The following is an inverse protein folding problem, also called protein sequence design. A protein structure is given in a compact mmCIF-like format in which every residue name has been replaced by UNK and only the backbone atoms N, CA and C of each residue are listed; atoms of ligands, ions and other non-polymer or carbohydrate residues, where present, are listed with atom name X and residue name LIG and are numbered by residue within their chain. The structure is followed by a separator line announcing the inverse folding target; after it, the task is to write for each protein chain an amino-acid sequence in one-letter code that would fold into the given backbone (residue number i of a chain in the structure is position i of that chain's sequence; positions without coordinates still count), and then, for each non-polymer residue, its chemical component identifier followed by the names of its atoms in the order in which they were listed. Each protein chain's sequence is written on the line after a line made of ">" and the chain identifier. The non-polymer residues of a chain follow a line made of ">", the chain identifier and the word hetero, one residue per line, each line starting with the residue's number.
data_IF_737237914940
#
_entry.id   IF_737237914940
#
_cell.length_a   1.000
_cell.length_b   1.000
_cell.length_c   1.000
_cell.angle_alpha   90.00
_cell.angle_beta   90.00
_cell.angle_gamma   90.00
#
_symmetry.space_group_name_H-M   'P 1'
#
loop_
_entity.id
_entity.type
_entity.pdbx_description
1 polymer ?
#
# COMPACT_ATOMS: atom_id res chain seq x y z
N UNK A 1 33.80 -1.71 -1.09
CA UNK A 1 32.83 -0.20 -0.81
C UNK A 1 31.41 -0.94 -0.60
N UNK A 2 31.14 -1.15 1.12
CA UNK A 2 29.84 -1.67 1.48
C UNK A 2 28.51 -0.93 0.58
N UNK A 3 28.02 -1.67 -0.28
CA UNK A 3 26.92 -1.07 -0.72
C UNK A 3 25.71 -0.84 0.00
N UNK A 4 24.90 0.50 0.31
CA UNK A 4 23.66 0.05 1.22
C UNK A 4 22.91 -0.44 0.46
N UNK A 5 22.38 -1.10 0.74
CA UNK A 5 21.33 -2.25 -0.07
C UNK A 5 20.33 -1.07 0.43
N UNK A 6 19.78 -1.11 -0.97
CA UNK A 6 18.57 -0.03 -0.84
C UNK A 6 17.13 -1.26 -0.30
N UNK A 7 16.79 -0.85 0.46
CA UNK A 7 15.66 -1.76 0.95
C UNK A 7 14.28 -1.42 0.22
N UNK A 8 14.30 -2.42 -0.57
CA UNK A 8 13.22 -2.54 -1.66
C UNK A 8 12.14 -2.71 -0.65
N UNK A 9 11.13 -1.82 -0.39
CA UNK A 9 9.92 -1.48 0.22
C UNK A 9 9.05 -2.75 -0.30
N UNK A 10 8.79 -3.49 0.45
CA UNK A 10 8.44 -5.23 -0.19
C UNK A 10 7.30 -4.78 -1.26
N UNK A 11 8.03 -5.45 -2.70
CA UNK A 11 7.73 -5.77 -4.11
C UNK A 11 6.05 -4.70 -4.25
N UNK A 12 5.72 -3.72 -4.13
CA UNK A 12 4.91 -3.12 -4.53
C UNK A 12 5.43 -3.00 -6.27
N UNK A 13 5.31 -4.20 -6.76
CA UNK A 13 5.10 -4.16 -8.00
C UNK A 13 3.80 -3.74 -8.74
N UNK A 14 3.86 -2.43 -8.10
CA UNK A 14 3.07 -1.61 -9.09
C UNK A 14 3.71 -1.70 -10.20
N UNK A 15 3.63 -2.54 -11.40
CA UNK A 15 3.41 -2.31 -12.33
C UNK A 15 2.96 -0.99 -13.17
N UNK A 16 4.06 0.14 -12.98
CA UNK A 16 3.69 1.45 -13.69
C UNK A 16 3.44 0.80 -14.84
N UNK A 17 2.22 1.01 -15.17
CA UNK A 17 1.67 0.52 -16.95
C UNK A 17 1.39 2.35 -17.13
N UNK A 18 2.73 2.73 -17.35
CA UNK A 18 2.80 4.08 -18.67
C UNK A 18 1.05 4.14 -19.39
N UNK A 19 0.38 4.72 -18.41
CA UNK A 19 -1.32 5.01 -19.60
C UNK A 19 -0.20 5.53 -20.71
N UNK A 20 -0.15 5.08 -21.32
CA UNK A 20 0.30 5.47 -22.68
C UNK A 20 -1.31 6.05 -23.34
N UNK A 21 -1.27 7.33 -23.80
CA UNK A 21 -2.17 8.07 -24.11
C UNK A 21 -2.71 7.56 -25.61
N UNK A 22 -3.07 6.55 -25.47
CA UNK A 22 -3.68 6.00 -26.97
C UNK A 22 -5.12 6.14 -26.84
N UNK A 23 -5.08 7.39 -28.22
CA UNK A 23 -6.68 7.75 -28.43
C UNK A 23 -7.49 6.47 -28.75
N UNK A 24 -8.41 5.71 -27.46
CA UNK A 24 -9.37 5.01 -27.64
C UNK A 24 -10.49 6.32 -27.40
N UNK A 25 -11.97 5.74 -28.20
CA UNK A 25 -12.63 6.18 -27.90
C UNK A 25 -13.59 6.56 -26.24
N UNK A 26 -12.95 7.24 -25.47
CA UNK A 26 -13.67 7.13 -24.21
C UNK A 26 -15.10 6.97 -24.31
N UNK A 27 -15.58 5.77 -23.68
CA UNK A 27 -16.89 5.76 -22.85
C UNK A 27 -17.75 6.80 -23.14
N UNK A 28 -18.67 7.03 -23.45
CA UNK A 28 -19.56 8.30 -22.19
C UNK A 28 -19.86 7.76 -20.84
N UNK A 29 -20.26 8.79 -19.82
CA UNK A 29 -19.94 8.40 -18.75
C UNK A 29 -21.06 7.73 -18.13
N UNK A 30 -22.50 8.30 -18.84
CA UNK A 30 -24.00 7.28 -18.75
C UNK A 30 -23.93 6.10 -19.48
N UNK A 31 -23.12 5.51 -20.37
CA UNK A 31 -22.86 4.26 -20.58
C UNK A 31 -22.03 3.28 -20.03
N UNK A 32 -21.21 4.08 -19.53
CA UNK A 32 -20.18 3.14 -18.95
C UNK A 32 -20.67 2.98 -17.89
N UNK A 33 -21.29 3.41 -16.60
CA UNK A 33 -22.58 3.12 -15.80
C UNK A 33 -23.34 2.33 -15.51
N UNK A 34 -24.07 2.46 -16.85
CA UNK A 34 -25.25 1.69 -17.46
C UNK A 34 -24.70 0.36 -17.52
N UNK A 35 -23.53 0.11 -18.41
CA UNK A 35 -22.56 -0.96 -18.07
C UNK A 35 -21.96 -2.04 -17.17
N UNK A 36 -21.54 -1.20 -16.62
CA UNK A 36 -21.13 -1.71 -15.30
C UNK A 36 -22.09 -2.60 -14.30
N UNK A 37 -23.58 -1.78 -13.97
CA UNK A 37 -24.31 -2.09 -13.22
C UNK A 37 -25.44 -3.39 -14.28
N UNK A 38 -24.86 -3.55 -15.57
CA UNK A 38 -25.66 -4.57 -15.98
C UNK A 38 -24.56 -6.46 -15.46
N UNK A 39 -23.28 -5.26 -15.72
CA UNK A 39 -22.29 -6.74 -15.38
C UNK A 39 -22.29 -6.98 -13.98
N UNK A 40 -22.49 -5.92 -13.55
CA UNK A 40 -23.21 -6.52 -11.40
C UNK A 40 -24.50 -7.23 -11.54
N UNK A 41 -25.20 -7.05 -12.42
CA UNK A 41 -26.31 -7.85 -12.11
C UNK A 41 -26.37 -9.32 -12.54
N UNK A 42 -25.39 -9.94 -13.74
CA UNK A 42 -24.91 -10.83 -14.11
C UNK A 42 -23.94 -11.34 -13.20
N UNK A 43 -22.95 -10.97 -12.30
CA UNK A 43 -22.34 -11.32 -11.39
C UNK A 43 -22.90 -11.48 -10.35
N UNK A 44 -24.08 -10.95 -10.36
CA UNK A 44 -24.67 -12.09 -8.68
C UNK A 44 -25.47 -13.62 -9.16
N UNK A 45 -25.35 -13.58 -10.47
CA UNK A 45 -26.13 -14.94 -10.77
C UNK A 45 -24.97 -16.26 -11.55
N UNK A 46 -23.83 -15.85 -12.00
CA UNK A 46 -22.68 -16.62 -12.82
C UNK A 46 -21.90 -15.69 -12.50
N UNK A 47 -20.53 -16.92 -12.64
CA UNK A 47 -19.07 -16.15 -13.39
C UNK A 47 -18.95 -15.25 -14.80
N UNK A 48 -18.55 -14.50 -15.27
CA UNK A 48 -18.18 -13.84 -16.19
C UNK A 48 -17.80 -14.83 -17.45
N UNK A 49 -18.76 -14.60 -18.28
CA UNK A 49 -18.55 -15.35 -19.67
C UNK A 49 -17.62 -14.63 -20.47
N UNK A 50 -17.36 -15.20 -21.80
CA UNK A 50 -16.19 -14.57 -22.49
C UNK A 50 -16.79 -13.24 -22.90
N UNK A 51 -18.01 -13.19 -23.25
CA UNK A 51 -18.62 -11.75 -24.02
C UNK A 51 -18.54 -10.57 -22.89
N UNK A 52 -18.99 -11.34 -21.69
CA UNK A 52 -19.26 -10.48 -20.42
C UNK A 52 -17.52 -9.55 -19.89
N UNK A 53 -16.61 -10.74 -20.00
CA UNK A 53 -15.13 -10.67 -20.07
C UNK A 53 -14.87 -9.70 -21.08
N UNK A 54 -14.91 -9.52 -22.12
CA UNK A 54 -14.71 -8.70 -23.05
C UNK A 54 -15.08 -7.24 -22.97
N UNK A 55 -16.89 -7.01 -22.63
CA UNK A 55 -17.63 -6.05 -22.07
C UNK A 55 -16.91 -5.04 -20.84
N UNK A 56 -16.42 -6.01 -20.10
CA UNK A 56 -15.80 -5.12 -18.58
C UNK A 56 -14.42 -4.78 -19.41
N UNK A 57 -13.46 -5.25 -20.04
CA UNK A 57 -11.83 -4.60 -20.34
C UNK A 57 -12.40 -3.45 -21.40
N UNK A 58 -13.75 -3.63 -21.98
CA UNK A 58 -13.91 -2.24 -22.85
C UNK A 58 -14.15 -1.18 -22.13
N UNK A 59 -14.79 -1.37 -21.36
CA UNK A 59 -15.61 -0.96 -20.04
C UNK A 59 -14.67 0.32 -19.52
N UNK A 60 -13.18 -0.79 -19.24
CA UNK A 60 -11.75 -0.22 -18.24
C UNK A 60 -10.89 -0.25 -19.28
N UNK A 61 -10.95 -0.10 -20.72
CA UNK A 61 -10.01 0.86 -21.60
C UNK A 61 -9.58 2.15 -20.75
N UNK A 62 -10.23 2.77 -21.04
CA UNK A 62 -10.09 4.29 -20.12
C UNK A 62 -9.06 3.96 -18.53
N UNK A 63 -8.98 3.14 -17.81
CA UNK A 63 -8.46 2.85 -16.67
C UNK A 63 -9.75 2.32 -15.72
N UNK A 64 -9.81 2.18 -14.56
CA UNK A 64 -10.69 2.06 -13.10
C UNK A 64 -11.40 3.33 -12.91
N UNK A 65 -12.52 3.76 -13.30
CA UNK A 65 -13.21 4.53 -12.93
C UNK A 65 -13.19 5.19 -11.64
N UNK A 66 -12.94 6.49 -11.34
CA UNK A 66 -13.23 7.34 -10.27
C UNK A 66 -15.02 7.65 -9.55
N UNK A 67 -14.94 7.43 -8.45
CA UNK A 67 -16.29 7.86 -7.52
C UNK A 67 -16.90 9.47 -8.46
N UNK A 68 -16.13 10.50 -8.88
CA UNK A 68 -16.56 11.21 -9.64
C UNK A 68 -16.62 11.21 -11.46
N UNK A 69 -16.54 10.03 -11.34
CA UNK A 69 -17.04 9.95 -13.08
C UNK A 69 -17.80 8.78 -12.88
N UNK A 70 -18.32 8.10 -11.85
CA UNK A 70 -19.21 7.21 -12.38
C UNK A 70 -19.72 6.59 -10.85
N UNK A 71 -19.64 7.27 -9.50
CA UNK A 71 -20.80 7.42 -8.23
C UNK A 71 -20.27 6.22 -7.45
N UNK A 72 -21.01 6.26 -6.21
CA UNK A 72 -20.17 5.43 -5.38
C UNK A 72 -21.39 3.69 -5.75
N UNK A 73 -22.41 3.95 -6.13
CA UNK A 73 -22.99 2.70 -6.52
C UNK A 73 -22.60 2.10 -7.65
N UNK A 74 -21.38 2.55 -8.86
CA UNK A 74 -21.08 1.93 -9.43
C UNK A 74 -19.70 1.12 -9.10
N UNK A 75 -18.89 1.96 -8.10
CA UNK A 75 -17.86 1.29 -7.65
C UNK A 75 -17.79 0.44 -6.79
N UNK A 76 -19.16 0.30 -6.33
CA UNK A 76 -19.60 -0.39 -5.32
C UNK A 76 -19.60 -1.67 -6.08
N UNK A 77 -20.54 -1.78 -7.08
CA UNK A 77 -21.00 -2.67 -8.00
C UNK A 77 -19.53 -3.59 -8.38
N UNK A 78 -18.52 -2.69 -8.50
CA UNK A 78 -17.26 -3.36 -9.29
C UNK A 78 -16.84 -4.51 -8.63
N UNK A 79 -17.14 -4.44 -7.05
CA UNK A 79 -16.86 -5.48 -5.86
C UNK A 79 -16.98 -6.90 -6.27
N UNK A 80 -18.45 -6.99 -6.38
CA UNK A 80 -18.93 -8.78 -7.15
C UNK A 80 -18.51 -8.61 -8.43
N UNK A 81 -18.72 -7.79 -9.28
CA UNK A 81 -17.91 -7.64 -10.70
C UNK A 81 -16.71 -8.57 -11.52
N UNK A 82 -15.91 -8.07 -10.34
CA UNK A 82 -14.04 -8.20 -10.06
C UNK A 82 -14.04 -9.77 -9.70
N UNK A 83 -14.90 -10.09 -8.73
CA UNK A 83 -14.99 -11.47 -8.05
C UNK A 83 -15.36 -12.13 -8.55
N UNK A 84 -16.23 -11.95 -10.18
CA UNK A 84 -16.82 -12.57 -10.99
C UNK A 84 -16.16 -13.09 -12.09
N UNK A 85 -15.24 -12.00 -12.10
CA UNK A 85 -14.28 -12.14 -13.46
C UNK A 85 -12.76 -13.19 -13.45
N UNK A 86 -13.42 -14.32 -12.45
CA UNK A 86 -12.34 -15.07 -12.39
C UNK A 86 -11.26 -16.05 -13.20
N UNK A 87 -12.12 -15.61 -14.44
CA UNK A 87 -11.51 -16.32 -16.20
C UNK A 87 -10.50 -15.60 -16.47
N UNK A 88 -10.09 -14.49 -15.91
CA UNK A 88 -9.35 -13.29 -16.09
C UNK A 88 -8.63 -12.67 -14.98
N UNK A 89 -7.21 -13.44 -14.56
CA UNK A 89 -6.38 -13.29 -13.73
C UNK A 89 -5.63 -11.78 -13.97
N UNK A 90 -5.15 -12.02 -15.23
CA UNK A 90 -4.29 -10.36 -15.88
C UNK A 90 -5.73 -8.98 -15.65
N UNK A 91 -6.62 -8.89 -15.88
CA UNK A 91 -7.29 -7.94 -15.61
C UNK A 91 -7.42 -8.09 -14.16
N UNK A 92 -8.12 -8.84 -13.26
CA UNK A 92 -8.34 -8.79 -12.08
C UNK A 92 -6.99 -7.95 -11.25
N UNK A 93 -5.83 -8.15 -11.45
CA UNK A 93 -4.58 -7.92 -11.08
C UNK A 93 -4.48 -6.44 -11.36
N UNK A 94 -4.59 -5.88 -12.50
CA UNK A 94 -4.72 -4.42 -12.97
C UNK A 94 -5.95 -3.73 -12.58
N UNK A 95 -6.71 -4.32 -12.32
CA UNK A 95 -8.08 -3.90 -11.54
C UNK A 95 -7.78 -3.82 -10.01
N UNK A 96 -7.44 -4.51 -9.31
CA UNK A 96 -7.03 -4.49 -7.78
C UNK A 96 -6.06 -3.47 -7.80
N UNK A 97 -4.58 -3.57 -8.39
CA UNK A 97 -3.60 -2.39 -8.30
C UNK A 97 -4.10 -1.09 -8.82
N UNK A 98 -5.00 -0.76 -9.39
CA UNK A 98 -5.63 0.69 -9.96
C UNK A 98 -6.62 1.19 -8.78
N UNK A 99 -7.27 0.19 -8.17
CA UNK A 99 -8.17 0.68 -6.89
C UNK A 99 -7.08 0.71 -5.72
N UNK A 100 -6.17 0.11 -5.69
CA UNK A 100 -5.11 0.21 -4.49
C UNK A 100 -4.31 1.49 -4.32
N UNK A 101 -4.02 2.29 -5.41
CA UNK A 101 -3.80 3.58 -5.80
C UNK A 101 -4.62 4.77 -4.84
N UNK A 102 -5.69 4.11 -4.87
CA UNK A 102 -6.63 5.48 -4.43
C UNK A 102 -7.17 4.70 -3.12
N UNK A 103 -6.79 4.35 -2.57
CA UNK A 103 -7.49 3.84 -1.28
C UNK A 103 -6.88 4.61 -0.23
N UNK A 104 -8.01 5.33 0.71
CA UNK A 104 -7.80 6.39 0.72
C UNK A 104 -8.73 7.99 0.57
N UNK A 105 -8.58 7.92 -0.87
CA UNK A 105 -8.99 8.43 -1.86
C UNK A 105 -10.11 8.33 -1.90
N UNK A 106 -11.11 7.74 -2.96
CA UNK A 106 -12.16 7.49 -3.38
C UNK A 106 -12.54 6.12 -2.92
N UNK A 107 -11.47 5.48 -2.70
CA UNK A 107 -11.35 3.56 -2.53
C UNK A 107 -11.40 3.58 -0.93
N UNK A 108 -12.55 2.92 -0.10
CA UNK A 108 -12.43 2.51 1.01
C UNK A 108 -11.72 1.51 1.60
N UNK A 109 -10.83 1.69 2.39
CA UNK A 109 -9.86 0.66 3.24
C UNK A 109 -10.35 -0.84 3.36
N UNK A 110 -11.26 -0.63 4.20
CA UNK A 110 -12.25 -1.67 4.44
C UNK A 110 -12.34 -2.64 2.90
N UNK A 111 -13.39 -2.09 2.36
CA UNK A 111 -13.34 -2.52 1.34
C UNK A 111 -12.55 -2.95 -0.19
N UNK A 112 -11.72 -2.50 -0.05
CA UNK A 112 -10.24 -2.92 -0.40
C UNK A 112 -9.59 -3.92 -0.16
N UNK A 113 -9.76 -4.03 1.58
CA UNK A 113 -9.03 -5.31 2.26
C UNK A 113 -10.08 -6.48 1.72
N UNK A 114 -11.20 -6.43 2.15
CA UNK A 114 -12.58 -7.84 1.71
C UNK A 114 -11.94 -7.96 0.54
N UNK A 115 -12.20 -6.86 -0.70
CA UNK A 115 -11.88 -7.10 -2.24
C UNK A 115 -11.05 -8.37 -2.55
N UNK A 116 -9.79 -7.95 -1.99
CA UNK A 116 -8.36 -8.52 -1.87
C UNK A 116 -8.48 -9.93 -1.36
N UNK A 117 -9.43 -9.86 -0.22
CA UNK A 117 -8.91 -11.09 0.35
C UNK A 117 -9.80 -12.15 0.27
N UNK A 118 -11.16 -11.35 -0.52
CA UNK A 118 -12.07 -12.71 -1.27
C UNK A 118 -11.28 -13.21 -2.23
N UNK A 119 -10.76 -12.32 -3.55
CA UNK A 119 -10.24 -12.62 -4.40
C UNK A 119 -9.10 -13.71 -4.11
N UNK A 120 -8.15 -13.63 -3.17
CA UNK A 120 -7.12 -14.87 -2.43
C UNK A 120 -7.69 -15.82 -2.33
N UNK A 121 -8.61 -16.06 -1.36
CA UNK A 121 -9.35 -17.01 -0.97
C UNK A 121 -10.01 -17.64 -1.92
N UNK A 122 -10.41 -16.81 -3.34
CA UNK A 122 -10.94 -17.70 -4.33
C UNK A 122 -10.12 -18.28 -5.07
N UNK A 123 -8.87 -18.17 -4.81
CA UNK A 123 -7.76 -18.67 -5.27
C UNK A 123 -6.67 -19.50 -4.87
N UNK A 124 -7.26 -20.26 -3.67
CA UNK A 124 -6.62 -20.90 -2.76
C UNK A 124 -5.44 -20.35 -1.70
N UNK A 125 -5.76 -19.05 -1.84
CA UNK A 125 -4.04 -18.34 -1.19
C UNK A 125 -4.84 -17.54 0.04
N UNK A 126 -3.96 -17.37 1.36
CA UNK A 126 -3.96 -16.93 2.52
C UNK A 126 -4.92 -15.65 2.38
N UNK A 127 -5.88 -14.95 2.94
CA UNK A 127 -5.81 -13.70 3.36
C UNK A 127 -4.20 -12.69 3.83
N UNK A 128 -4.62 -11.63 3.02
CA UNK A 128 -3.35 -10.51 3.71
C UNK A 128 -4.02 -9.41 4.53
N UNK A 129 -5.04 -9.57 4.44
CA UNK A 129 -5.85 -8.12 5.59
C UNK A 129 -6.89 -9.26 6.51
N UNK A 130 -6.93 -10.58 6.57
CA UNK A 130 -7.71 -10.91 7.64
C UNK A 130 -9.24 -10.58 7.34
N UNK A 131 -9.36 -9.79 6.35
CA UNK A 131 -10.84 -9.31 6.38
C UNK A 131 -11.93 -9.72 6.13
N UNK A 132 -12.09 -11.29 6.23
CA UNK A 132 -13.06 -12.85 5.71
C UNK A 132 -12.67 -13.79 7.30
N UNK A 133 -13.54 -12.70 8.57
CA UNK A 133 -13.00 -14.06 10.07
C UNK A 133 -13.95 -14.93 9.58
N UNK A 134 -13.49 -15.80 10.35
CA UNK A 134 -14.05 -17.49 10.66
C UNK A 134 -14.66 -16.92 12.16
N UNK A 135 -16.45 -17.90 12.08
CA UNK A 135 -16.75 -18.07 13.33
C UNK A 135 -17.00 -19.49 13.82
N UNK A 136 -16.30 -19.44 14.97
CA UNK A 136 -15.83 -21.14 15.91
C UNK A 136 -16.50 -20.21 16.93
N UNK A 137 -17.47 -21.38 17.50
CA UNK A 137 -17.47 -21.61 19.01
C UNK A 137 -18.43 -20.25 19.18
N UNK A 138 -19.21 -19.44 18.47
CA UNK A 138 -20.09 -18.38 18.72
C UNK A 138 -19.10 -17.08 18.52
N UNK A 139 -17.55 -17.47 18.11
CA UNK A 139 -16.74 -16.28 18.39
C UNK A 139 -15.80 -15.90 16.65
N UNK A 140 -15.76 -14.64 16.61
CA UNK A 140 -15.32 -14.39 15.14
C UNK A 140 -13.92 -14.51 15.87
N UNK A 141 -12.74 -14.85 15.19
CA UNK A 141 -11.55 -14.88 14.55
C UNK A 141 -11.11 -15.02 13.23
N UNK A 142 -9.68 -15.08 13.57
CA UNK A 142 -8.89 -14.90 12.20
C UNK A 142 -8.82 -16.28 11.75
N UNK A 143 -8.56 -16.69 10.62
CA UNK A 143 -8.72 -17.70 10.03
C UNK A 143 -7.51 -18.68 10.19
N UNK A 144 -7.72 -20.49 10.20
CA UNK A 144 -6.89 -20.57 10.69
C UNK A 144 -5.38 -20.77 9.45
N UNK A 145 -4.58 -20.45 10.13
CA UNK A 145 -2.69 -20.06 9.91
C UNK A 145 -2.69 -19.04 8.97
N UNK A 146 -3.33 -17.52 9.59
CA UNK A 146 -3.12 -16.26 9.62
C UNK A 146 -2.54 -15.78 11.37
N UNK A 147 -2.23 -14.66 11.50
CA UNK A 147 -1.58 -14.24 12.62
C UNK A 147 -2.06 -12.82 12.48
N UNK A 148 -2.27 -12.10 13.41
CA UNK A 148 -2.34 -11.12 13.77
C UNK A 148 -1.28 -10.06 13.41
N UNK A 149 0.00 -10.55 13.45
CA UNK A 149 0.91 -9.57 13.22
C UNK A 149 0.98 -9.32 11.65
N UNK A 150 1.61 -10.91 10.92
CA UNK A 150 1.31 -10.09 9.41
C UNK A 150 0.18 -9.97 9.04
N UNK A 151 -0.93 -10.00 9.63
CA UNK A 151 -1.85 -9.20 8.84
C UNK A 151 -2.21 -7.94 8.96
N UNK A 152 -1.78 -7.32 10.72
CA UNK A 152 -1.92 -5.98 10.81
C UNK A 152 -0.61 -5.37 9.95
N UNK A 153 0.74 -5.70 9.72
CA UNK A 153 1.55 -4.94 8.70
C UNK A 153 0.88 -4.21 7.25
N UNK A 154 -0.25 -5.44 6.85
CA UNK A 154 -0.76 -5.07 5.83
C UNK A 154 -1.81 -4.02 5.86
N UNK A 155 -2.56 -3.96 6.89
CA UNK A 155 -3.70 -3.54 7.80
C UNK A 155 -2.99 -1.87 7.44
N UNK A 156 -2.31 -1.40 8.58
CA UNK A 156 -1.70 -0.24 9.38
C UNK A 156 -0.95 0.44 7.81
N UNK A 157 -0.81 -0.41 6.63
CA UNK A 157 -0.34 0.43 5.32
C UNK A 157 -1.45 0.82 4.08
N UNK A 158 -2.96 0.56 4.93
CA UNK A 158 -3.83 0.91 4.46
C UNK A 158 -4.58 2.25 5.50
N UNK A 159 -3.54 2.26 6.60
CA UNK A 159 -4.17 3.07 7.58
C UNK A 159 -5.70 2.09 8.31
N UNK A 160 -5.81 1.19 8.65
CA UNK A 160 -6.38 0.45 8.99
C UNK A 160 -6.15 0.02 10.45
N UNK A 161 -6.88 0.12 11.37
CA UNK A 161 -6.51 -0.52 12.46
C UNK A 161 -5.98 -1.90 13.01
N UNK A 162 -5.92 -2.71 13.93
CA UNK A 162 -5.02 -3.55 14.35
C UNK A 162 -6.33 -4.52 14.18
N UNK A 163 -6.51 -5.93 13.50
CA UNK A 163 -7.27 -6.85 13.39
C UNK A 163 -8.29 -7.07 14.36
N UNK A 164 -7.32 -6.89 15.73
CA UNK A 164 -8.08 -7.40 16.74
C UNK A 164 -9.38 -6.46 17.55
N UNK A 165 -9.05 -5.07 17.05
CA UNK A 165 -10.34 -4.47 17.19
C UNK A 165 -11.75 -4.47 16.30
N UNK A 166 -11.33 -4.68 15.41
CA UNK A 166 -12.45 -4.97 14.28
C UNK A 166 -13.16 -6.41 14.70
N UNK A 167 -12.41 -7.71 14.64
CA UNK A 167 -12.93 -8.91 15.38
C UNK A 167 -13.63 -8.81 16.85
N UNK A 168 -12.72 -7.55 18.01
CA UNK A 168 -13.83 -7.07 19.20
C UNK A 168 -15.19 -6.64 18.39
N UNK A 169 -14.96 -5.64 17.79
CA UNK A 169 -16.53 -4.89 17.58
C UNK A 169 -17.50 -6.08 16.60
N UNK A 170 -16.95 -7.01 16.09
CA UNK A 170 -18.22 -7.95 15.40
C UNK A 170 -18.21 -8.73 15.99
N UNK A 171 -17.63 -8.94 17.03
CA UNK A 171 -18.49 -10.05 18.43
C UNK A 171 -18.69 -9.37 19.32
N UNK A 172 -18.67 -8.18 19.67
CA UNK A 172 -19.36 -7.69 20.47
C UNK A 172 -21.21 -7.33 19.43
N UNK A 173 -21.22 -7.17 18.32
CA UNK A 173 -22.60 -6.93 17.60
C UNK A 173 -22.89 -8.64 17.62
N UNK A 174 -22.53 -9.35 17.59
CA UNK A 174 -22.95 -10.66 17.69
C UNK A 174 -23.52 -11.05 19.05
N UNK A 175 -22.72 -10.75 20.22
CA UNK A 175 -23.30 -10.49 21.70
C UNK A 175 -24.28 -10.03 21.48
N UNK A 176 -24.73 -9.14 21.19
CA UNK A 176 -26.31 -8.14 21.30
C UNK A 176 -27.28 -8.55 20.17
N UNK A 177 -27.14 -9.84 19.65
CA UNK A 177 -27.88 -10.53 18.63
C UNK A 177 -27.89 -10.03 17.25
N UNK A 178 -27.39 -9.52 16.87
CA UNK A 178 -27.09 -8.82 15.15
C UNK A 178 -26.57 -10.25 14.37
N UNK A 179 -27.73 -10.67 13.66
CA UNK A 179 -27.11 -11.94 12.83
C UNK A 179 -25.97 -11.92 12.13
N UNK A 180 -25.49 -13.18 12.02
CA UNK A 180 -23.98 -12.86 11.23
C UNK A 180 -23.63 -12.29 10.54
N UNK A 181 -24.84 -12.43 9.40
CA UNK A 181 -24.99 -12.36 7.70
C UNK A 181 -24.40 -10.91 8.12
N UNK A 182 -25.42 -10.13 8.88
CA UNK A 182 -25.31 -8.74 9.07
C UNK A 182 -24.06 -8.06 9.34
N UNK A 183 -23.11 -9.03 10.36
CA UNK A 183 -22.07 -8.58 10.99
C UNK A 183 -20.68 -8.52 9.88
N UNK A 184 -20.75 -9.85 9.01
CA UNK A 184 -19.90 -9.58 7.87
C UNK A 184 -19.99 -9.17 6.44
N UNK A 185 -21.25 -8.66 6.47
CA UNK A 185 -21.75 -8.14 5.65
C UNK A 185 -20.56 -7.43 4.40
N UNK A 186 -20.55 -7.13 3.32
CA UNK A 186 -19.59 -6.90 2.44
C UNK A 186 -19.48 -5.10 2.79
N UNK A 187 -18.22 -4.97 2.95
CA UNK A 187 -17.75 -3.77 2.79
C UNK A 187 -17.97 -2.70 1.63
N UNK A 188 -18.64 -1.87 1.21
CA UNK A 188 -18.75 -1.02 0.16
C UNK A 188 -17.06 -1.10 -0.08
N UNK A 189 -16.95 -0.68 -1.63
CA UNK A 189 -15.47 -0.41 -1.89
C UNK A 189 -15.21 1.54 -2.01
N UNK A 190 -16.29 1.98 -1.76
CA UNK A 190 -16.44 3.45 -2.39
C UNK A 190 -16.33 4.06 -0.98
N UNK A 191 -15.74 5.07 -0.68
CA UNK A 191 -15.86 6.37 0.40
C UNK A 191 -15.78 7.87 -0.38
N UNK A 192 -16.80 8.79 0.40
CA UNK A 192 -16.28 9.69 0.39
C UNK A 192 -15.78 10.81 1.41
N UNK A 193 -14.29 11.11 1.12
CA UNK A 193 -13.30 11.36 2.10
C UNK A 193 -13.72 13.14 2.06
N UNK A 194 -12.73 14.09 2.62
CA UNK A 194 -13.01 14.84 2.54
C UNK A 194 -11.92 15.71 1.25
N UNK A 195 -12.30 16.39 0.16
CA UNK A 195 -11.26 16.81 -0.53
C UNK A 195 -10.06 17.25 0.20
N UNK A 196 -8.94 16.38 -0.63
CA UNK A 196 -7.65 17.21 0.08
C UNK A 196 -7.54 18.71 -0.74
N UNK A 197 -6.51 18.99 0.66
CA UNK A 197 -6.62 20.80 0.99
C UNK A 197 -5.77 20.88 0.08
N UNK A 198 -4.27 20.19 -0.47
CA UNK A 198 -3.53 20.23 -1.56
C UNK A 198 -2.95 19.45 -2.75
N UNK A 199 -3.75 19.76 -3.67
CA UNK A 199 -3.78 19.00 -4.85
C UNK A 199 -2.51 19.38 -5.63
N UNK A 200 -1.97 20.44 -5.50
CA UNK A 200 -0.92 20.75 -6.03
C UNK A 200 0.30 20.27 -5.77
N UNK A 201 0.27 20.15 -4.06
CA UNK A 201 1.32 19.28 -3.66
C UNK A 201 1.66 17.98 -4.09
N UNK A 202 0.21 17.29 -4.22
CA UNK A 202 0.29 16.02 -4.38
C UNK A 202 0.52 15.57 -5.28
N UNK A 203 -0.11 16.50 -6.65
CA UNK A 203 0.60 16.17 -8.04
C UNK A 203 2.24 16.52 -7.81
N UNK A 204 2.69 17.22 -7.44
CA UNK A 204 4.29 17.22 -7.07
C UNK A 204 4.60 16.15 -6.32
N UNK A 205 4.34 15.45 -5.59
CA UNK A 205 4.98 14.16 -4.70
C UNK A 205 4.69 13.40 -5.81
N UNK A 206 3.29 12.81 -6.40
CA UNK A 206 3.07 11.83 -7.47
C UNK A 206 4.49 12.08 -8.60
N UNK A 207 4.51 12.88 -9.42
CA UNK A 207 5.52 13.05 -10.33
C UNK A 207 7.12 13.02 -9.91
N UNK A 208 7.56 13.34 -8.60
CA UNK A 208 8.50 13.10 -7.94
C UNK A 208 8.55 11.96 -7.71
N UNK A 209 7.72 11.23 -7.19
CA UNK A 209 8.02 9.98 -6.59
C UNK A 209 8.19 8.52 -7.64
N UNK A 210 7.52 8.97 -8.77
CA UNK A 210 7.75 8.20 -10.53
C UNK A 210 8.62 8.37 -10.84
N UNK A 211 10.04 10.03 -11.03
CA UNK A 211 10.94 9.86 -11.25
C UNK A 211 12.14 9.03 -10.16
N UNK A 212 11.67 9.60 -9.26
CA UNK A 212 12.92 8.10 -7.98
C UNK A 212 12.69 7.01 -8.30
N UNK A 213 11.52 6.69 -8.15
CA UNK A 213 11.50 4.84 -8.64
C UNK A 213 11.95 4.55 -10.11
N UNK A 214 11.58 4.85 -11.23
CA UNK A 214 11.76 4.48 -12.73
C UNK A 214 13.27 4.53 -12.62
N UNK A 215 13.77 6.20 -11.95
CA UNK A 215 15.43 5.69 -12.21
C UNK A 215 15.92 4.58 -11.32
N UNK A 216 15.32 4.06 -10.41
CA UNK A 216 16.09 3.22 -9.12
C UNK A 216 15.97 1.60 -10.17
N UNK A 217 14.15 1.76 -10.68
CA UNK A 217 13.80 0.43 -11.17
C UNK A 217 14.99 0.47 -12.48
N UNK A 218 15.34 1.75 -13.20
CA UNK A 218 16.44 1.32 -14.70
C UNK A 218 17.99 0.74 -13.82
N UNK A 219 18.48 1.40 -13.00
CA UNK A 219 19.68 1.37 -12.17
C UNK A 219 19.70 -0.21 -11.87
N UNK A 220 18.69 -0.89 -11.05
CA UNK A 220 18.24 -2.05 -10.55
C UNK A 220 18.38 -2.97 -11.95
N UNK A 221 17.84 -3.02 -12.96
CA UNK A 221 17.94 -3.64 -13.94
C UNK A 221 18.88 -3.66 -14.79
N UNK A 222 19.89 -2.51 -14.92
CA UNK A 222 21.05 -2.47 -15.34
C UNK A 222 22.02 -3.38 -14.54
N UNK A 223 21.46 -3.89 -13.51
CA UNK A 223 22.54 -4.41 -12.58
C UNK A 223 24.55 -4.17 -12.84
N UNK A 224 24.22 -2.06 -12.38
CA UNK A 224 25.57 -1.91 -12.63
C UNK A 224 26.30 -1.95 -11.12
N UNK A 225 27.36 -1.26 -11.03
CA UNK A 225 27.80 -0.77 -10.05
C UNK A 225 27.21 0.58 -9.04
N UNK A 226 28.09 1.54 -8.33
CA UNK A 226 27.52 2.39 -7.25
C UNK A 226 28.08 3.62 -8.32
N UNK A 227 29.13 3.69 -9.24
CA UNK A 227 29.90 4.83 -10.02
C UNK A 227 29.35 4.95 -11.40
N UNK A 228 28.31 3.78 -11.67
CA UNK A 228 27.56 4.00 -12.85
C UNK A 228 27.16 5.47 -13.30
N UNK A 229 26.74 5.79 -14.47
CA UNK A 229 25.91 6.61 -15.16
C UNK A 229 24.46 6.72 -14.56
N UNK A 230 23.96 5.50 -13.99
CA UNK A 230 22.29 5.34 -13.57
C UNK A 230 22.46 5.42 -12.22
N UNK A 231 23.90 5.11 -11.63
CA UNK A 231 23.80 5.49 -9.89
C UNK A 231 24.05 6.79 -9.84
N UNK A 232 24.57 7.64 -11.05
CA UNK A 232 24.79 8.67 -10.14
C UNK A 232 23.43 10.21 -11.03
N UNK A 233 22.57 9.18 -11.86
CA UNK A 233 21.03 9.77 -11.81
C UNK A 233 20.40 9.60 -10.91
N UNK A 234 20.35 8.60 -9.83
CA UNK A 234 19.46 7.98 -9.10
C UNK A 234 19.81 9.50 -7.85
N UNK A 235 21.41 9.59 -7.33
CA UNK A 235 22.08 10.07 -6.78
C UNK A 235 21.51 11.86 -7.08
N UNK A 236 22.01 12.11 -8.00
CA UNK A 236 21.26 13.71 -8.95
C UNK A 236 20.13 13.83 -8.54
N UNK A 237 18.93 12.85 -8.73
CA UNK A 237 17.66 13.58 -8.17
C UNK A 237 17.19 12.86 -6.56
N UNK A 238 18.26 12.22 -6.31
CA UNK A 238 18.05 12.43 -4.45
C UNK A 238 18.48 13.48 -3.95
N UNK A 239 19.20 14.24 -4.24
CA UNK A 239 19.91 15.82 -4.68
C UNK A 239 18.77 16.72 -4.17
N UNK A 240 17.59 16.40 -5.75
CA UNK A 240 16.83 17.59 -5.78
C UNK A 240 15.55 17.15 -5.16
N UNK A 241 15.90 16.13 -4.72
CA UNK A 241 14.43 15.59 -3.85
C UNK A 241 14.46 16.04 -2.43
N UNK A 242 15.94 16.15 -1.79
CA UNK A 242 16.42 16.38 -0.83
C UNK A 242 15.85 17.89 -0.27
N UNK A 243 16.22 18.70 -1.73
CA UNK A 243 16.01 20.20 -1.52
C UNK A 243 14.44 20.17 -1.38
N UNK A 244 13.56 19.64 -1.96
CA UNK A 244 12.03 19.16 -2.58
C UNK A 244 11.61 19.28 -0.78
N UNK A 245 12.18 18.04 -0.23
CA UNK A 245 11.64 17.47 0.95
C UNK A 245 11.98 18.77 2.19
N UNK A 246 13.48 19.50 1.99
CA UNK A 246 13.52 20.84 3.04
C UNK A 246 12.44 21.83 2.68
N UNK A 247 12.13 22.03 2.07
CA UNK A 247 11.10 23.16 1.35
C UNK A 247 9.84 22.84 1.73
N UNK A 248 9.17 21.74 1.63
CA UNK A 248 8.36 21.04 2.72
C UNK A 248 7.97 20.94 3.63
N UNK A 249 8.89 20.62 4.38
CA UNK A 249 9.38 20.28 5.55
C UNK A 249 9.20 21.52 6.40
N UNK A 250 9.68 22.49 6.11
CA UNK A 250 9.50 23.84 6.30
C UNK A 250 8.23 24.83 6.05
N UNK A 251 7.53 24.83 4.97
CA UNK A 251 6.69 25.32 4.85
C UNK A 251 5.06 24.48 4.96
N UNK A 252 5.53 23.59 5.16
CA UNK A 252 3.95 22.52 5.68
C UNK A 252 4.03 21.43 6.52
N UNK A 253 5.53 21.15 7.08
CA UNK A 253 5.58 20.38 7.79
C UNK A 253 5.67 18.70 7.14
N UNK A 254 5.45 17.46 7.81
CA UNK A 254 5.31 16.38 7.05
C UNK A 254 3.92 16.58 6.68
N UNK A 255 3.40 16.59 5.86
CA UNK A 255 2.11 16.43 4.59
C UNK A 255 1.34 15.24 5.46
N UNK A 256 0.17 16.10 5.69
CA UNK A 256 -0.85 15.16 5.95
C UNK A 256 -1.77 14.29 5.48
N UNK A 257 -2.42 13.00 5.88
CA UNK A 257 -3.45 12.54 4.20
C UNK A 257 -4.53 13.70 4.22
N UNK A 258 -5.30 14.76 5.18
CA UNK A 258 -5.79 15.44 4.50
C UNK A 258 -5.30 16.73 3.40
N UNK A 259 -4.00 17.00 3.64
CA UNK A 259 -2.84 17.55 2.12
C UNK A 259 -3.06 17.09 1.31
N UNK A 260 -2.48 15.59 1.70
CA UNK A 260 -2.21 14.85 -0.22
C UNK A 260 -2.50 13.21 -0.07
N UNK A 261 -3.67 13.13 0.65
CA UNK A 261 -3.82 11.64 0.67
C UNK A 261 -2.82 11.02 1.26
N UNK A 262 -3.52 9.56 1.23
CA UNK A 262 -2.64 8.48 1.56
C UNK A 262 -1.83 8.18 0.97
N UNK A 263 -2.16 7.87 -0.50
CA UNK A 263 -0.62 7.82 -1.15
C UNK A 263 0.62 8.86 -1.30
N UNK A 264 -0.11 10.30 -1.25
CA UNK A 264 0.93 11.27 -0.78
C UNK A 264 1.82 11.12 0.60
N UNK A 265 1.25 10.83 1.42
CA UNK A 265 1.63 10.95 2.42
C UNK A 265 2.87 9.56 2.47
N UNK A 266 2.37 8.73 1.77
CA UNK A 266 3.90 7.51 1.35
C UNK A 266 4.74 7.86 0.76
N UNK A 267 4.57 8.74 -0.72
CA UNK A 267 5.20 9.16 -1.78
C UNK A 267 6.47 10.18 -0.96
N UNK A 268 5.95 11.01 -0.11
CA UNK A 268 6.61 11.89 0.73
C UNK A 268 6.75 10.90 1.62
N UNK A 269 7.35 9.99 2.41
CA UNK A 269 8.21 9.36 3.48
C UNK A 269 9.03 8.55 2.36
N UNK A 270 9.33 8.31 1.55
CA UNK A 270 9.74 7.43 0.42
C UNK A 270 10.79 8.68 0.30
N UNK A 271 10.54 9.84 -0.15
CA UNK A 271 11.60 10.53 -0.50
C UNK A 271 12.01 11.16 0.46
N UNK A 272 12.04 11.55 1.78
CA UNK A 272 12.73 11.54 2.94
C UNK A 272 13.25 10.69 3.12
N UNK A 273 13.00 9.20 2.88
CA UNK A 273 13.79 8.03 3.23
C UNK A 273 15.11 7.47 2.21
N UNK A 274 14.89 8.51 1.04
CA UNK A 274 15.83 8.89 -0.56
C UNK A 274 17.08 10.03 0.03
N UNK A 275 16.51 10.55 0.93
CA UNK A 275 17.18 11.81 1.66
C UNK A 275 18.51 11.38 2.43
N UNK A 276 19.87 11.88 1.58
CA UNK A 276 21.27 11.83 2.49
C UNK A 276 21.52 12.55 3.65
N UNK A 277 20.45 13.10 4.12
CA UNK A 277 20.41 13.95 5.38
C UNK A 277 19.94 13.44 6.24
N UNK A 278 20.90 13.38 7.84
CA UNK A 278 20.58 12.91 8.79
C UNK A 278 19.45 14.04 9.71
N UNK A 279 20.00 15.60 9.47
CA UNK A 279 19.77 16.59 9.69
C UNK A 279 17.67 16.47 8.95
N UNK A 280 18.07 16.33 8.08
CA UNK A 280 16.53 16.58 7.13
C UNK A 280 15.74 15.03 7.76
N UNK A 281 16.33 14.00 8.07
CA UNK A 281 15.46 12.88 8.53
C UNK A 281 15.17 13.00 10.10
N UNK A 282 15.99 13.69 10.66
CA UNK A 282 15.35 14.28 12.25
C UNK A 282 14.28 15.09 12.01
N UNK A 283 13.91 16.05 11.38
CA UNK A 283 12.90 17.21 11.22
C UNK A 283 11.79 16.27 10.69
N UNK A 284 11.98 14.95 9.76
CA UNK A 284 10.54 14.78 9.36
C UNK A 284 10.30 13.85 10.28
N UNK A 285 11.31 12.89 11.21
CA UNK A 285 11.17 12.28 11.89
C UNK A 285 10.04 12.81 13.23
N UNK A 286 10.44 13.75 13.90
CA UNK A 286 9.44 14.88 14.72
C UNK A 286 8.37 15.17 14.10
N UNK A 287 7.98 15.11 12.88
CA UNK A 287 6.99 15.89 12.25
C UNK A 287 5.75 14.45 11.89
N UNK A 288 6.73 13.38 12.07
CA UNK A 288 6.04 12.57 11.13
C UNK A 288 5.40 11.60 12.14
N UNK A 289 5.89 11.50 13.41
CA UNK A 289 5.22 11.20 14.91
C UNK A 289 3.45 11.23 15.11
N UNK A 290 3.13 12.06 14.77
CA UNK A 290 2.09 12.74 15.14
C UNK A 290 1.04 11.83 14.36
N UNK A 291 1.30 12.14 13.25
CA UNK A 291 0.62 11.30 11.62
C UNK A 291 0.37 9.43 11.58
N UNK A 292 1.84 9.22 12.20
CA UNK A 292 1.69 7.33 12.71
C UNK A 292 0.79 7.26 13.21
N UNK A 293 1.20 8.16 14.68
CA UNK A 293 -0.28 8.04 16.06
C UNK A 293 -1.57 7.83 15.57
N UNK A 294 -1.69 8.58 14.61
CA UNK A 294 -3.04 8.79 13.52
C UNK A 294 -3.71 7.32 12.45
N UNK A 295 -2.51 6.49 11.55
CA UNK A 295 -2.68 6.03 11.20
C UNK A 295 -2.73 6.75 9.53
N UNK A 296 -2.08 7.91 9.84
CA UNK A 296 -2.09 8.56 8.49
C UNK A 296 -0.33 8.15 7.83
N UNK A 297 0.51 7.54 8.93
CA UNK A 297 1.70 7.07 8.40
C UNK A 297 1.71 5.70 8.48
N UNK A 298 2.03 4.70 7.56
CA UNK A 298 2.35 3.39 8.51
C UNK A 298 3.99 3.45 9.59
N UNK A 299 3.35 2.47 10.35
CA UNK A 299 4.59 2.18 12.16
C UNK A 299 5.71 2.39 10.87
N UNK A 300 5.50 1.21 10.20
CA UNK A 300 6.95 0.16 9.83
C UNK A 300 7.63 1.40 8.94
N UNK A 301 7.31 2.36 8.25
CA UNK A 301 7.65 3.11 7.49
C UNK A 301 8.35 4.25 8.59
N UNK A 302 7.33 4.60 9.85
CA UNK A 302 8.17 4.79 10.81
C UNK A 302 9.37 4.75 11.53
N UNK A 303 9.67 3.28 11.65
CA UNK A 303 10.62 2.47 11.61
C UNK A 303 11.15 2.55 11.09
N UNK A 304 11.46 2.56 9.62
CA UNK A 304 12.44 2.40 9.06
C UNK A 304 13.29 3.83 9.03
N UNK A 305 12.70 4.97 9.07
CA UNK A 305 13.01 6.09 9.21
C UNK A 305 14.26 6.37 10.42
N UNK A 306 13.56 5.98 11.52
CA UNK A 306 14.07 5.78 12.91
C UNK A 306 15.63 4.84 12.48
N UNK A 307 15.78 3.57 12.23
CA UNK A 307 17.01 3.40 11.73
C UNK A 307 17.68 3.56 10.81
N UNK A 308 17.43 4.17 9.69
CA UNK A 308 18.20 5.23 8.76
C UNK A 308 18.87 6.12 9.87
N UNK A 309 18.31 6.76 10.44
CA UNK A 309 18.75 7.88 10.91
C UNK A 309 20.04 7.31 11.92
N UNK A 310 19.99 6.30 12.69
CA UNK A 310 20.81 6.09 13.36
C UNK A 310 21.92 5.21 12.84
N UNK A 311 21.60 4.57 11.49
CA UNK A 311 22.97 4.13 10.12
C UNK A 311 23.76 5.21 10.66
N UNK A 312 22.81 6.46 9.71
CA UNK A 312 23.78 7.44 9.34
C UNK A 312 24.34 8.27 10.76
N UNK A 313 23.82 8.42 11.96
CA UNK A 313 24.41 8.72 12.89
C UNK A 313 25.47 7.70 13.78
N UNK A 314 26.06 6.37 13.16
CA UNK A 314 26.90 5.45 13.87
C UNK A 314 26.14 4.66 14.67
N UNK A 315 25.34 4.65 15.22
CA UNK A 315 24.18 4.44 16.09
C UNK A 315 23.66 2.94 16.15
N UNK A 316 23.53 2.08 16.56
CA UNK A 316 23.13 0.63 16.61
C UNK A 316 21.17 0.86 16.40
N UNK A 317 21.24 -0.23 15.02
CA UNK A 317 19.39 0.05 15.10
C UNK A 317 18.48 -0.42 16.26
N UNK A 318 17.32 0.31 16.12
CA UNK A 318 15.99 -0.17 16.99
C UNK A 318 15.17 -1.05 16.46
N UNK A 319 15.05 -0.76 15.40
CA UNK A 319 14.01 -2.49 14.78
C UNK A 319 14.72 -3.16 13.71
N UNK A 320 16.05 -2.61 13.40
CA UNK A 320 17.07 -3.95 11.96
C UNK A 320 16.36 -4.03 10.81
N UNK A 321 16.11 -2.84 10.36
CA UNK A 321 16.09 -2.84 9.33
C UNK A 321 16.75 -2.18 8.13
N UNK A 322 17.88 -1.60 8.50
CA UNK A 322 18.79 -1.46 7.63
C UNK A 322 19.55 -2.49 7.31
N UNK A 323 20.31 -2.68 6.32
CA UNK A 323 21.22 -3.78 5.65
C UNK A 323 22.33 -3.55 5.06
N UNK A 324 23.70 -3.93 5.13
CA UNK A 324 24.34 -3.80 4.20
C UNK A 324 25.19 -4.86 3.24
N UNK A 325 25.89 -5.26 2.58
CA UNK A 325 26.27 -5.78 1.67
C UNK A 325 27.71 -5.72 1.60
N UNK A 326 28.19 -6.78 1.96
CA UNK A 326 29.88 -6.99 2.05
C UNK A 326 30.06 -8.22 1.57
N UNK A 327 30.80 -8.18 -0.06
CA UNK A 327 31.33 -9.87 -0.84
C UNK A 327 29.99 -10.77 -1.38
N UNK A 328 28.79 -10.10 -1.62
CA UNK A 328 27.93 -10.26 -2.07
C UNK A 328 26.89 -11.28 -0.58
N UNK A 329 27.06 -11.07 0.31
CA UNK A 329 26.37 -11.28 1.69
C UNK A 329 26.11 -10.31 2.13
N UNK A 330 24.80 -10.53 2.68
CA UNK A 330 24.09 -9.01 3.56
C UNK A 330 24.11 -9.30 4.67
N UNK A 331 24.38 -8.34 5.98
CA UNK A 331 24.37 -8.40 6.96
C UNK A 331 23.86 -7.51 7.36
N UNK A 332 22.94 -7.03 8.75
CA UNK A 332 22.52 -6.38 9.67
C UNK A 332 23.35 -5.31 10.12
N UNK A 333 23.10 -3.90 9.66
CA UNK A 333 24.21 -2.88 10.71
C UNK A 333 23.60 -3.32 12.50
N UNK A 334 24.66 -2.84 13.19
CA UNK A 334 24.31 -3.39 14.52
C UNK A 334 23.31 -2.75 15.16
N UNK A 335 22.69 -4.03 16.15
CA UNK A 335 21.35 -3.80 16.45
C UNK A 335 21.79 -3.72 18.21
N UNK A 336 20.78 -2.55 18.25
CA UNK A 336 21.11 -2.20 20.42
C UNK A 336 21.04 -2.91 21.04
N UNK A 337 19.58 -3.90 20.80
CA UNK A 337 19.22 -4.85 21.86
C UNK A 337 18.41 -5.90 20.71
N UNK A 338 19.11 -7.18 20.52
CA UNK A 338 18.73 -8.25 19.47
C UNK A 338 17.72 -9.12 20.47
N UNK A 339 17.90 -9.35 21.88
CA UNK A 339 16.79 -10.17 22.80
C UNK A 339 15.69 -9.54 22.60
N UNK A 340 15.43 -8.01 22.69
CA UNK A 340 13.71 -7.75 22.58
C UNK A 340 13.76 -6.79 21.41
N UNK A 341 13.96 -7.37 20.33
CA UNK A 341 13.92 -6.47 19.02
C UNK A 341 12.53 -6.71 18.63
N UNK A 342 11.99 -8.40 18.58
CA UNK A 342 10.88 -8.65 17.89
C UNK A 342 9.60 -7.70 18.51
N UNK A 343 10.07 -7.83 20.11
CA UNK A 343 8.70 -7.15 20.77
C UNK A 343 8.42 -5.66 19.93
N UNK A 344 9.60 -5.30 19.56
CA UNK A 344 9.67 -3.67 19.38
C UNK A 344 8.86 -3.51 17.87
N UNK A 345 9.72 -4.36 16.94
CA UNK A 345 9.19 -4.55 15.60
C UNK A 345 7.67 -4.68 15.79
N UNK A 346 6.66 -6.07 16.26
CA UNK A 346 5.59 -6.19 16.79
C UNK A 346 4.47 -4.83 16.99
N UNK A 347 5.22 -4.00 18.10
CA UNK A 347 4.59 -2.51 18.47
C UNK A 347 4.79 -1.89 16.73
N UNK A 348 5.27 -1.49 16.19
CA UNK A 348 5.56 -1.04 14.54
C UNK A 348 4.96 -2.23 14.13
N UNK A 349 4.36 -2.97 13.76
CA UNK A 349 3.06 -3.76 12.49
C UNK A 349 5.02 -4.58 11.91
N UNK A 350 5.58 -4.75 12.18
CA UNK A 350 6.20 -5.43 11.42
C UNK A 350 6.75 -6.90 11.62
N UNK A 351 7.12 -7.58 10.63
CA UNK A 351 7.19 -9.01 10.94
C UNK A 351 8.79 -9.13 11.88
N UNK A 352 8.83 -10.49 11.96
CA UNK A 352 10.18 -10.94 13.12
C UNK A 352 11.41 -10.74 12.22
N UNK A 353 12.41 -10.46 12.75
CA UNK A 353 13.40 -9.94 11.93
C UNK A 353 14.08 -11.30 11.34
N UNK A 354 13.86 -12.42 12.07
CA UNK A 354 14.62 -13.34 11.22
C UNK A 354 14.00 -13.91 10.19
N UNK A 355 12.75 -13.50 10.19
CA UNK A 355 11.97 -13.64 8.84
C UNK A 355 12.15 -12.92 7.31
N UNK A 356 12.19 -11.55 7.96
CA UNK A 356 12.48 -10.14 7.51
C UNK A 356 13.92 -10.13 6.28
N UNK A 357 15.07 -10.70 7.45
CA UNK A 357 15.81 -11.08 7.04
C UNK A 357 16.75 -11.97 5.99
N UNK A 358 16.20 -13.57 6.60
CA UNK A 358 15.72 -14.38 5.37
C UNK A 358 15.01 -13.77 4.01
N UNK A 359 14.26 -13.19 4.14
CA UNK A 359 13.54 -12.72 3.11
C UNK A 359 14.55 -12.20 2.04
N UNK A 360 14.78 -10.90 2.63
CA UNK A 360 16.29 -9.98 1.94
C UNK A 360 17.09 -10.86 1.78
N UNK A 361 17.85 -11.77 1.89
CA UNK A 361 18.76 -13.26 1.61
C UNK A 361 18.26 -14.26 0.34
N UNK A 362 17.02 -13.97 0.29
CA UNK A 362 16.68 -14.29 -1.04
C UNK A 362 16.11 -13.93 -2.47
N UNK A 363 17.02 -12.66 -2.16
CA UNK A 363 16.22 -11.60 -3.25
C UNK A 363 17.66 -11.08 -3.91
#
# INVERSE_FOLDING_TARGET
>A
MSRIVAISTYFILGLGVQAASAYGAEVPVPALRDELLALKSSANHHPLNGEELGALKKALEGGVPSEGQVGCDVLNAMGPVILASGGDRALQRKVVDALYERVGDDIDPRGYAELADRLAVARGKKQTYGAIPELKDGVLGLPKGLDERTVNQHRDELGLAPVALDLRAANDLLAVGVPHDAVVAASGLCQHPAPITHPDLRQALDERYERDQSLREVWDNAATDGDSAEAKAVDAEDARNSKFVAAVLRDYGFPSKAMVGRKGVGEFYLLVQHSHSPELMQDALIQARPLMLRGELARHDYALMIDRLRMFQGKPQIYGSQLSEEDGKLEPYPIEDRAGLDRRREAMEMEPFDSYFRSMQSE
#
